data_IF_760614118324
#
_entry.id   IF_760614118324
#
_cell.length_a   1.000
_cell.length_b   1.000
_cell.length_c   1.000
_cell.angle_alpha   90.00
_cell.angle_beta   90.00
_cell.angle_gamma   90.00
#
_symmetry.space_group_name_H-M   'P 1'
#
loop_
_entity.id
_entity.type
_entity.pdbx_description
1 polymer ?
#
# COMPACT_ATOMS: atom_id res chain seq x y z
N UNK A 1 -6.37 0.82 23.14
CA UNK A 1 -5.62 -0.17 22.81
C UNK A 1 -7.19 -1.72 22.99
N UNK A 2 -8.35 -1.35 22.08
CA UNK A 2 -9.06 -2.80 22.07
C UNK A 2 -9.19 -3.71 21.01
N UNK A 3 -8.46 -3.35 20.24
CA UNK A 3 -8.01 -4.48 19.42
C UNK A 3 -7.47 -6.31 19.41
N UNK A 4 -7.55 -6.40 20.73
CA UNK A 4 -7.52 -8.08 20.62
C UNK A 4 -7.95 -8.72 21.20
N UNK A 5 -7.06 -10.14 20.88
CA UNK A 5 -8.51 -11.32 20.97
C UNK A 5 -7.98 -12.20 21.00
N UNK A 6 -8.01 -12.80 22.51
CA UNK A 6 -7.21 -13.97 23.20
C UNK A 6 -5.98 -13.35 22.70
N UNK A 7 -5.59 -12.04 23.42
CA UNK A 7 -3.76 -11.83 23.64
C UNK A 7 -3.48 -11.67 22.29
N UNK A 8 -3.92 -11.54 20.92
CA UNK A 8 -3.72 -11.38 19.39
C UNK A 8 -4.27 -10.37 19.34
N UNK A 9 -3.21 -9.23 18.51
CA UNK A 9 -3.28 -7.98 17.91
C UNK A 9 -4.09 -8.58 16.52
N UNK A 10 -5.22 -7.88 16.33
CA UNK A 10 -6.18 -8.57 15.24
C UNK A 10 -5.20 -7.20 14.06
N UNK A 11 -5.60 -5.67 14.73
CA UNK A 11 -4.74 -5.05 14.03
C UNK A 11 -5.48 -4.09 12.54
N UNK A 12 -5.76 -5.24 11.76
CA UNK A 12 -6.35 -4.78 10.34
C UNK A 12 -7.52 -4.24 10.05
N UNK A 13 -8.65 -4.91 11.06
CA UNK A 13 -9.96 -4.61 11.06
C UNK A 13 -10.53 -3.89 12.28
N UNK A 14 -11.41 -2.81 12.86
CA UNK A 14 -11.81 -2.56 13.76
C UNK A 14 -12.71 -3.44 14.53
N UNK A 15 -12.87 -4.49 15.55
CA UNK A 15 -13.40 -5.27 16.21
C UNK A 15 -15.34 -4.62 16.17
N UNK A 16 -15.49 -3.67 16.21
CA UNK A 16 -16.30 -2.76 16.38
C UNK A 16 -16.88 -2.57 14.98
N UNK A 17 -16.44 -3.24 14.06
CA UNK A 17 -17.42 -3.75 12.63
C UNK A 17 -17.31 -2.57 12.15
N UNK A 18 -16.58 -1.41 12.10
CA UNK A 18 -16.22 -0.42 11.21
C UNK A 18 -15.71 -0.64 9.56
N UNK A 19 -15.16 -1.62 10.46
CA UNK A 19 -14.56 -2.44 8.53
C UNK A 19 -12.82 -2.13 9.01
N UNK A 20 -12.11 -2.16 7.82
CA UNK A 20 -10.79 -1.66 7.52
C UNK A 20 -10.28 -0.73 7.86
N UNK A 21 -9.33 -0.42 9.02
CA UNK A 21 -8.73 0.59 9.43
C UNK A 21 -7.86 1.44 8.29
N UNK A 22 -7.54 1.19 7.39
CA UNK A 22 -6.64 1.86 5.92
C UNK A 22 -8.13 1.37 4.41
N UNK A 23 -8.95 1.44 5.16
CA UNK A 23 -9.99 1.61 3.66
C UNK A 23 -11.31 3.04 4.13
N UNK A 24 -11.74 3.02 3.10
CA UNK A 24 -12.89 4.37 3.29
C UNK A 24 -12.55 5.65 3.92
N UNK A 25 -11.32 6.11 3.66
CA UNK A 25 -10.61 7.22 3.79
C UNK A 25 -11.97 8.56 3.68
N UNK A 26 -12.29 9.42 4.14
CA UNK A 26 -13.05 10.83 3.76
C UNK A 26 -12.67 11.62 2.01
N UNK A 27 -13.36 10.98 1.10
CA UNK A 27 -13.09 12.13 0.03
C UNK A 27 -13.34 13.22 -0.30
N UNK A 28 -12.56 14.02 -0.13
CA UNK A 28 -12.66 15.46 0.08
C UNK A 28 -13.09 16.01 -1.78
N UNK A 29 -12.84 14.78 -2.48
CA UNK A 29 -12.86 16.20 -4.25
C UNK A 29 -14.05 16.74 -4.37
N UNK A 30 -15.67 16.10 -3.78
CA UNK A 30 -16.58 16.50 -4.71
C UNK A 30 -17.02 17.95 -3.07
N UNK A 31 -16.31 18.68 -2.19
CA UNK A 31 -16.06 19.28 -1.14
C UNK A 31 -14.95 20.63 -1.85
N UNK A 32 -14.05 19.91 -2.30
CA UNK A 32 -13.17 20.78 -3.34
C UNK A 32 -13.81 21.41 -4.25
N UNK A 33 -14.86 20.22 -5.15
CA UNK A 33 -15.37 20.94 -6.05
C UNK A 33 -16.42 21.98 -6.31
N UNK A 34 -17.16 21.75 -5.02
CA UNK A 34 -18.01 22.55 -4.54
C UNK A 34 -17.91 24.11 -3.63
N UNK A 35 -16.49 24.13 -3.17
CA UNK A 35 -15.61 24.99 -2.37
C UNK A 35 -15.18 26.56 -3.53
N UNK A 36 -14.63 25.62 -4.51
CA UNK A 36 -13.77 26.39 -5.66
C UNK A 36 -14.70 26.30 -6.68
N UNK A 37 -15.44 27.67 -6.85
CA UNK A 37 -16.26 27.45 -8.56
C UNK A 37 -15.28 27.76 -9.55
N UNK A 38 -15.09 27.08 -10.70
CA UNK A 38 -14.34 27.10 -11.58
C UNK A 38 -14.36 28.34 -12.68
N UNK A 39 -15.57 29.02 -12.29
CA UNK A 39 -16.07 30.00 -13.00
C UNK A 39 -15.37 31.12 -12.62
N UNK A 40 -14.38 31.29 -11.81
CA UNK A 40 -13.20 32.52 -11.07
C UNK A 40 -11.82 31.83 -10.49
N UNK A 41 -10.72 31.54 -11.59
CA UNK A 41 -9.32 31.22 -11.01
C UNK A 41 -8.76 32.13 -9.80
N UNK A 42 -8.69 31.44 -8.58
CA UNK A 42 -7.91 32.16 -7.29
C UNK A 42 -6.90 31.46 -7.54
N UNK A 43 -5.95 32.30 -7.60
CA UNK A 43 -4.16 31.78 -7.40
C UNK A 43 -4.07 31.56 -5.84
N UNK A 44 -4.35 30.74 -5.59
CA UNK A 44 -3.90 30.04 -3.89
C UNK A 44 -2.57 29.60 -3.83
N UNK A 45 -1.89 30.11 -2.59
CA UNK A 45 -0.59 29.47 -2.16
C UNK A 45 -0.86 27.89 -1.92
N UNK A 46 0.18 27.12 -2.14
CA UNK A 46 0.53 25.57 -1.43
C UNK A 46 -0.31 25.59 -0.21
N UNK A 47 0.17 26.37 0.66
CA UNK A 47 0.40 27.02 1.55
C UNK A 47 -1.64 27.31 2.11
N UNK A 48 -1.82 28.19 0.95
CA UNK A 48 -3.36 28.22 2.19
C UNK A 48 -4.40 27.51 1.65
N UNK A 49 -3.80 26.62 0.09
CA UNK A 49 -4.63 24.86 -0.12
C UNK A 49 -4.66 23.98 1.04
N UNK A 50 -3.05 23.66 1.22
CA UNK A 50 -3.07 22.92 3.16
C UNK A 50 -3.88 23.24 4.06
N UNK A 51 -3.83 24.58 4.49
CA UNK A 51 -4.87 24.76 5.33
C UNK A 51 -6.20 24.83 5.13
N UNK A 52 -6.87 24.88 4.06
CA UNK A 52 -8.56 24.82 3.60
C UNK A 52 -8.31 23.29 3.84
N UNK A 53 -7.25 21.59 2.96
CA UNK A 53 -7.67 21.03 3.26
C UNK A 53 -7.60 20.30 4.54
N UNK A 54 -6.36 20.57 5.60
CA UNK A 54 -6.90 20.35 6.77
C UNK A 54 -8.26 20.95 7.29
N UNK A 55 -8.21 22.64 7.32
CA UNK A 55 -9.91 22.72 8.42
C UNK A 55 -11.32 21.98 7.64
N UNK A 56 -11.12 21.83 6.01
CA UNK A 56 -12.26 21.13 5.54
C UNK A 56 -12.30 19.75 6.15
N UNK A 57 -11.23 18.85 6.66
CA UNK A 57 -10.85 17.50 6.79
C UNK A 57 -11.86 17.82 8.50
N UNK A 58 -11.13 18.44 8.99
CA UNK A 58 -11.64 18.54 10.51
C UNK A 58 -12.47 19.01 11.03
N UNK A 59 -13.50 19.79 9.98
CA UNK A 59 -14.82 20.18 10.15
C UNK A 59 -15.77 18.85 10.30
N UNK A 60 -15.17 18.26 9.75
CA UNK A 60 -16.18 16.53 9.74
C UNK A 60 -16.09 16.23 11.18
N UNK A 61 -15.30 16.10 11.67
CA UNK A 61 -15.19 15.27 12.97
C UNK A 61 -16.61 15.38 13.93
N UNK A 62 -17.15 16.65 13.92
CA UNK A 62 -18.17 15.97 14.91
C UNK A 62 -19.31 14.98 14.84
N UNK A 63 -19.28 14.40 13.90
CA UNK A 63 -20.29 13.39 13.80
C UNK A 63 -19.57 11.85 13.35
N UNK A 64 -18.11 12.04 13.54
CA UNK A 64 -17.38 10.94 13.45
C UNK A 64 -17.25 10.15 14.77
N UNK A 65 -17.49 8.77 14.31
CA UNK A 65 -17.18 7.36 15.51
C UNK A 65 -15.20 7.43 15.58
N UNK A 66 -14.89 6.94 16.77
CA UNK A 66 -13.47 6.97 16.91
C UNK A 66 -12.90 6.57 15.49
N UNK A 67 -13.00 5.73 14.65
CA UNK A 67 -12.33 4.95 13.74
C UNK A 67 -12.38 6.26 12.33
N UNK A 68 -13.24 6.78 12.40
CA UNK A 68 -13.44 7.86 11.13
C UNK A 68 -12.96 9.15 11.55
N UNK A 69 -13.09 9.08 13.25
CA UNK A 69 -12.10 10.88 13.50
C UNK A 69 -10.43 10.35 13.55
N UNK A 70 -9.91 9.05 14.14
CA UNK A 70 -8.79 9.04 13.43
C UNK A 70 -8.29 8.84 12.43
N UNK A 71 -9.27 8.42 11.25
CA UNK A 71 -9.01 8.37 9.56
C UNK A 71 -8.54 10.39 8.98
N UNK A 72 -10.03 10.98 9.60
CA UNK A 72 -10.20 12.30 9.44
C UNK A 72 -8.57 13.09 10.05
N UNK A 73 -8.23 12.56 11.30
CA UNK A 73 -6.98 13.06 11.76
C UNK A 73 -5.89 12.65 10.80
N UNK A 74 -5.70 11.55 10.64
CA UNK A 74 -4.44 11.23 9.43
C UNK A 74 -4.05 12.03 8.58
N UNK A 75 -5.74 11.96 7.58
CA UNK A 75 -5.49 13.00 6.65
C UNK A 75 -5.23 14.30 6.70
N UNK A 76 -5.75 15.17 7.78
CA UNK A 76 -5.73 16.39 8.11
C UNK A 76 -4.16 16.38 8.65
N UNK A 77 -3.32 15.87 9.39
CA UNK A 77 -2.12 16.13 9.33
C UNK A 77 -1.85 15.94 7.73
N UNK A 78 -1.54 14.71 7.25
CA UNK A 78 -1.11 14.48 6.16
C UNK A 78 -1.35 15.93 5.02
N UNK A 79 -2.75 16.58 5.28
CA UNK A 79 -2.43 17.75 4.15
C UNK A 79 -1.72 18.77 4.48
N UNK A 80 -0.98 19.16 5.83
CA UNK A 80 -0.15 19.92 6.26
C UNK A 80 0.88 19.63 5.12
N UNK A 81 1.44 18.57 4.90
CA UNK A 81 2.82 17.96 3.98
C UNK A 81 2.60 17.81 2.42
N UNK A 82 3.62 17.75 1.87
CA UNK A 82 3.71 17.88 -0.66
C UNK A 82 3.57 16.34 -0.19
N UNK A 83 4.21 15.51 0.73
CA UNK A 83 4.52 13.96 0.34
C UNK A 83 3.72 13.86 1.76
N UNK A 84 3.03 12.24 1.58
CA UNK A 84 2.88 11.11 2.63
C UNK A 84 3.69 9.87 2.23
N UNK A 85 4.08 9.46 3.02
CA UNK A 85 4.79 7.98 3.12
C UNK A 85 3.92 6.94 4.03
N UNK A 86 3.29 5.98 4.05
CA UNK A 86 2.40 5.13 4.62
C UNK A 86 3.07 3.90 4.74
N UNK A 87 3.52 3.94 6.02
CA UNK A 87 4.63 2.16 6.48
C UNK A 87 3.92 1.48 6.93
N UNK A 88 3.56 0.35 6.08
CA UNK A 88 2.54 -0.68 6.28
C UNK A 88 3.81 -2.01 6.45
N UNK A 89 3.40 -3.41 6.80
CA UNK A 89 3.87 -4.72 6.84
C UNK A 89 2.44 -5.32 6.33
N UNK A 90 2.98 -6.56 5.54
CA UNK A 90 2.36 -7.33 4.89
C UNK A 90 2.25 -9.00 5.93
N UNK A 91 2.01 -10.29 5.44
CA UNK A 91 1.67 -11.11 5.99
C UNK A 91 3.21 -11.76 6.43
N UNK A 92 4.14 -12.33 5.50
CA UNK A 92 5.17 -12.72 5.12
C UNK A 92 5.27 -12.04 3.27
N UNK A 93 6.23 -10.68 3.02
CA UNK A 93 7.10 -10.56 2.05
C UNK A 93 8.16 -9.73 1.53
N UNK A 94 8.06 -9.38 0.92
CA UNK A 94 9.19 -8.96 0.17
C UNK A 94 9.18 -7.76 0.93
N UNK A 95 10.45 -6.64 0.81
CA UNK A 95 10.26 -4.92 0.54
C UNK A 95 9.58 -4.81 -0.74
N UNK A 96 8.28 -4.21 -0.61
CA UNK A 96 7.53 -3.72 -1.88
C UNK A 96 7.55 -2.33 -1.54
N UNK A 97 6.94 -1.67 -2.72
CA UNK A 97 6.29 -0.13 -2.06
C UNK A 97 5.06 -0.15 -3.49
N UNK A 98 4.04 0.47 -2.98
CA UNK A 98 2.60 1.01 -4.11
C UNK A 98 3.05 2.56 -4.04
N UNK A 99 2.89 2.77 -5.47
CA UNK A 99 3.35 4.00 -5.51
C UNK A 99 1.41 4.30 -6.91
N UNK A 100 1.61 5.94 -7.49
CA UNK A 100 0.79 6.20 -8.88
C UNK A 100 2.16 6.33 -10.27
N UNK A 101 1.40 6.05 -11.06
CA UNK A 101 2.04 6.45 -12.48
C UNK A 101 2.61 7.76 -12.55
N UNK A 102 1.79 8.43 -11.83
CA UNK A 102 2.09 9.75 -12.39
C UNK A 102 3.04 10.71 -11.14
N UNK A 103 3.56 9.85 -10.39
CA UNK A 103 4.90 9.88 -9.86
C UNK A 103 5.56 8.81 -10.00
N UNK A 104 5.86 8.13 -11.05
CA UNK A 104 6.86 7.01 -11.57
C UNK A 104 8.06 7.48 -10.60
N UNK A 105 8.94 8.57 -11.40
CA UNK A 105 10.16 8.68 -10.90
C UNK A 105 10.46 9.01 -9.75
N UNK A 106 9.72 9.75 -8.41
CA UNK A 106 9.95 10.03 -7.47
C UNK A 106 9.63 8.15 -6.68
N UNK A 107 8.55 7.74 -7.08
CA UNK A 107 8.55 5.99 -6.98
C UNK A 107 9.92 5.22 -6.77
N UNK A 108 10.71 5.51 -7.81
CA UNK A 108 11.29 4.72 -8.55
C UNK A 108 12.68 4.91 -8.04
N UNK A 109 13.02 6.30 -7.21
CA UNK A 109 13.79 6.92 -6.04
C UNK A 109 13.56 6.59 -4.71
N UNK A 110 12.20 6.61 -4.26
CA UNK A 110 12.36 5.49 -2.94
C UNK A 110 12.57 4.57 -2.81
N UNK A 111 11.76 3.46 -3.85
CA UNK A 111 12.22 2.02 -4.18
C UNK A 111 13.53 1.75 -4.34
N UNK A 112 14.42 2.25 -5.15
CA UNK A 112 15.66 2.39 -4.66
C UNK A 112 16.46 2.59 -3.25
N UNK A 113 15.87 3.56 -2.86
CA UNK A 113 16.61 3.73 -1.50
C UNK A 113 16.25 2.75 -0.55
N UNK A 114 14.49 2.28 -0.27
CA UNK A 114 14.23 1.27 0.46
C UNK A 114 14.96 -0.15 0.03
N UNK A 115 15.34 -0.46 -1.25
CA UNK A 115 15.92 -2.06 -1.67
C UNK A 115 14.65 -2.93 -1.91
N UNK A 116 13.63 -1.89 -2.66
CA UNK A 116 12.51 -2.62 -2.88
C UNK A 116 12.74 -4.08 -3.91
N UNK A 117 11.68 -4.88 -3.68
CA UNK A 117 12.33 -6.04 -4.90
C UNK A 117 10.80 -5.55 -5.85
N UNK A 118 10.00 -5.19 -5.04
CA UNK A 118 8.85 -4.81 -6.39
C UNK A 118 7.99 -3.27 -6.08
N UNK A 119 7.96 -2.54 -7.13
CA UNK A 119 7.69 -1.09 -7.11
C UNK A 119 6.14 -2.04 -7.77
N UNK A 120 5.18 -1.27 -7.39
CA UNK A 120 3.51 -1.70 -7.71
C UNK A 120 2.90 0.03 -8.11
N UNK A 121 2.54 -0.32 -9.17
CA UNK A 121 2.20 1.66 -9.59
C UNK A 121 0.76 1.06 -10.37
N UNK A 122 -0.19 2.41 -9.70
CA UNK A 122 -1.33 2.38 -10.29
C UNK A 122 -1.88 4.05 -10.26
N UNK A 123 -2.87 4.41 -10.97
CA UNK A 123 -4.04 5.40 -10.59
C UNK A 123 -5.19 5.49 -10.10
N UNK A 124 -5.77 4.48 -9.86
CA UNK A 124 -7.11 4.05 -9.27
C UNK A 124 -6.79 2.52 -8.43
N UNK A 125 -6.71 2.27 -7.29
CA UNK A 125 -6.67 1.03 -6.43
C UNK A 125 -7.82 0.49 -6.35
N UNK A 126 -8.72 2.05 -6.07
CA UNK A 126 -9.84 1.44 -5.51
C UNK A 126 -9.97 1.90 -3.74
N UNK A 127 -11.25 1.29 -3.13
CA UNK A 127 -11.01 1.15 -1.20
C UNK A 127 -10.61 1.84 -0.33
N UNK A 128 -10.17 3.24 -1.29
CA UNK A 128 -10.08 4.40 -0.26
C UNK A 128 -9.32 4.81 0.73
N UNK A 129 -8.01 4.64 0.48
CA UNK A 129 -7.02 3.57 1.38
C UNK A 129 -6.23 5.59 1.90
N UNK A 130 -5.93 5.27 2.94
CA UNK A 130 -5.16 6.68 3.34
C UNK A 130 -4.08 7.47 1.99
N UNK A 131 -3.29 6.79 1.63
CA UNK A 131 -2.26 7.23 0.29
C UNK A 131 -3.61 7.58 -0.69
N UNK A 132 -4.63 7.45 -1.12
CA UNK A 132 -5.32 7.35 -2.62
C UNK A 132 -6.14 8.63 -1.91
N UNK A 133 -6.87 9.09 -0.75
CA UNK A 133 -7.16 10.03 -0.25
C UNK A 133 -6.56 11.01 -0.64
N UNK A 134 -5.33 10.97 0.24
CA UNK A 134 -4.42 11.90 0.31
C UNK A 134 -4.09 12.65 -1.50
N UNK A 135 -3.67 11.75 -2.36
CA UNK A 135 -3.34 11.53 -3.55
C UNK A 135 -4.47 12.36 -4.58
N UNK A 136 -5.76 12.06 -4.58
CA UNK A 136 -7.19 12.13 -5.12
C UNK A 136 -7.47 13.86 -4.82
N UNK A 137 -7.44 13.83 -3.42
CA UNK A 137 -7.40 15.12 -2.88
C UNK A 137 -6.87 16.56 -4.14
N UNK A 138 -5.26 16.19 -3.48
CA UNK A 138 -4.77 16.99 -4.72
C UNK A 138 -4.78 17.11 -5.87
N UNK A 139 -5.10 16.04 -6.66
CA UNK A 139 -5.45 15.54 -8.28
C UNK A 139 -6.74 16.70 -8.60
N UNK A 140 -7.21 16.90 -7.61
CA UNK A 140 -8.79 17.31 -7.70
C UNK A 140 -8.05 18.67 -7.46
N UNK A 141 -7.20 19.42 -6.49
CA UNK A 141 -6.66 20.77 -6.23
C UNK A 141 -6.33 21.05 -8.20
N UNK A 142 -5.03 20.41 -8.62
CA UNK A 142 -4.49 20.38 -9.85
C UNK A 142 -5.34 20.67 -11.13
N UNK A 143 -6.39 19.82 -11.47
CA UNK A 143 -7.42 19.59 -12.10
C UNK A 143 -8.16 20.70 -12.21
N UNK A 144 -8.46 21.71 -10.72
CA UNK A 144 -9.12 22.72 -10.98
C UNK A 144 -7.82 24.43 -10.79
N UNK A 145 -7.05 23.68 -11.41
CA UNK A 145 -5.85 24.85 -11.47
C UNK A 145 -5.54 25.94 -10.34
N UNK A 146 -5.83 25.37 -9.05
CA UNK A 146 -5.74 26.12 -7.95
C UNK A 146 -4.22 25.93 -7.18
N UNK A 147 -3.45 24.87 -7.58
CA UNK A 147 -1.92 24.61 -7.44
C UNK A 147 -1.43 24.06 -8.43
N UNK A 148 -0.34 24.84 -9.22
CA UNK A 148 0.61 24.34 -10.06
C UNK A 148 2.05 23.36 -9.58
N UNK A 149 2.15 23.63 -8.25
CA UNK A 149 3.64 23.04 -7.71
C UNK A 149 3.00 21.48 -7.83
N UNK A 150 4.24 20.92 -8.73
CA UNK A 150 4.63 19.60 -8.50
C UNK A 150 4.93 18.57 -8.03
N UNK A 151 5.73 19.06 -6.88
CA UNK A 151 6.37 18.89 -5.77
C UNK A 151 4.86 18.09 -4.33
N UNK A 152 3.81 18.36 -4.42
CA UNK A 152 2.85 18.49 -4.12
C UNK A 152 2.00 17.08 -4.53
N UNK A 153 1.06 16.23 -3.31
CA UNK A 153 0.72 15.02 -3.77
C UNK A 153 1.26 13.43 -3.89
N UNK A 154 2.55 13.85 -3.69
CA UNK A 154 2.77 12.32 -3.59
C UNK A 154 2.80 11.56 -2.32
N UNK A 155 2.23 10.41 -2.89
CA UNK A 155 1.92 9.22 -2.16
C UNK A 155 2.50 7.79 -2.12
N UNK A 156 3.00 7.54 -1.59
CA UNK A 156 3.15 6.10 -1.43
C UNK A 156 3.15 5.07 -0.32
N UNK A 157 2.88 4.24 -0.66
CA UNK A 157 3.14 3.14 0.65
C UNK A 157 4.40 2.08 0.59
N UNK A 158 4.63 2.15 2.00
CA UNK A 158 5.69 1.46 1.72
C UNK A 158 5.77 0.07 2.83
N UNK A 159 5.38 -0.94 1.98
CA UNK A 159 5.31 -2.65 2.91
C UNK A 159 6.59 -3.58 3.16
N UNK A 160 7.51 -2.96 3.91
CA UNK A 160 8.00 -3.22 5.42
C UNK A 160 8.75 -4.91 5.38
N UNK A 161 7.92 -5.77 4.96
CA UNK A 161 7.98 -7.11 4.49
C UNK A 161 7.24 -7.32 4.98
N UNK A 162 7.27 -8.63 6.03
CA UNK A 162 6.46 -9.34 7.39
C UNK A 162 5.84 -9.01 8.28
N UNK A 163 5.13 -9.16 8.85
CA UNK A 163 4.86 -8.67 10.05
C UNK A 163 5.62 -9.30 11.50
N UNK A 164 6.78 -9.75 10.95
CA UNK A 164 7.41 -10.54 11.37
C UNK A 164 9.09 -10.05 11.59
N UNK A 165 9.04 -9.19 10.93
CA UNK A 165 10.65 -9.14 10.29
C UNK A 165 10.98 -7.62 11.58
N UNK A 166 11.08 -7.91 12.60
CA UNK A 166 11.38 -6.79 13.40
C UNK A 166 12.60 -6.82 13.88
N UNK A 167 13.19 -6.50 13.52
CA UNK A 167 14.79 -6.46 14.68
C UNK A 167 15.28 -5.02 14.19
N UNK A 168 16.23 -4.49 15.14
CA UNK A 168 16.99 -3.18 15.12
C UNK A 168 17.80 -2.97 13.77
N UNK A 169 18.66 -4.30 13.38
CA UNK A 169 19.34 -4.34 12.15
C UNK A 169 18.39 -3.73 11.06
N UNK A 170 17.23 -4.37 10.90
CA UNK A 170 16.22 -4.30 10.18
C UNK A 170 15.54 -2.44 10.14
N UNK A 171 15.45 -2.61 11.20
CA UNK A 171 15.20 -0.78 11.54
C UNK A 171 16.04 0.16 10.94
N UNK A 172 17.53 0.06 11.51
CA UNK A 172 18.03 0.95 10.95
C UNK A 172 18.80 0.92 9.36
N UNK A 173 18.35 -0.10 8.88
CA UNK A 173 18.47 -0.17 7.30
C UNK A 173 16.95 0.49 6.96
N UNK A 174 16.36 0.10 7.02
CA UNK A 174 15.24 1.06 7.05
C UNK A 174 14.71 2.18 6.80
N UNK A 175 15.55 2.75 8.02
CA UNK A 175 15.26 4.51 8.36
C UNK A 175 16.81 5.04 7.48
N UNK A 176 18.13 4.38 7.45
CA UNK A 176 18.52 4.53 6.09
C UNK A 176 18.30 4.85 4.84
N UNK A 177 17.31 4.12 4.32
CA UNK A 177 16.59 3.98 3.15
C UNK A 177 15.77 5.49 3.13
N UNK A 178 15.24 5.49 3.38
CA UNK A 178 14.37 6.59 4.02
C UNK A 178 14.75 7.91 4.18
N UNK A 179 16.23 8.11 5.23
CA UNK A 179 16.55 8.84 4.91
C UNK A 179 17.53 9.72 3.87
N UNK A 180 17.56 8.49 3.08
CA UNK A 180 18.56 8.67 1.90
C UNK A 180 17.86 9.17 0.65
N UNK A 181 16.43 8.80 0.65
CA UNK A 181 15.06 9.27 0.34
C UNK A 181 14.98 10.76 0.33
N UNK A 182 14.49 10.59 1.53
CA UNK A 182 14.44 12.35 2.02
C UNK A 182 15.66 13.12 1.62
N UNK A 183 17.10 13.06 1.24
CA UNK A 183 18.15 13.77 1.01
C UNK A 183 18.21 13.82 -0.17
N UNK A 184 17.59 13.24 -1.54
CA UNK A 184 17.52 13.15 -2.72
C UNK A 184 15.99 14.32 -3.05
N UNK A 185 15.29 13.88 -2.35
CA UNK A 185 14.11 14.94 -2.13
C UNK A 185 14.33 16.33 -2.00
N UNK A 186 15.45 16.46 -1.44
CA UNK A 186 16.03 18.03 -0.99
C UNK A 186 15.63 18.20 0.37
N UNK A 187 14.61 17.15 0.76
CA UNK A 187 14.16 17.88 2.20
C UNK A 187 14.97 18.27 3.27
N UNK A 188 16.29 17.49 3.28
CA UNK A 188 16.99 17.82 4.56
C UNK A 188 18.44 18.60 3.95
N UNK A 189 17.81 19.33 3.22
CA UNK A 189 19.40 20.44 2.24
C UNK A 189 19.29 21.09 3.76
N UNK A 190 20.96 20.62 4.21
CA UNK A 190 21.71 21.23 5.01
C UNK A 190 21.95 20.33 6.25
N UNK A 191 21.69 19.23 6.66
CA UNK A 191 21.84 18.24 7.20
C UNK A 191 23.55 17.57 7.22
N UNK A 192 23.53 16.46 5.82
CA UNK A 192 25.31 16.15 5.56
C UNK A 192 25.57 16.25 4.03
N UNK A 193 26.56 17.24 3.82
CA UNK A 193 27.64 16.84 2.74
C UNK A 193 27.96 15.57 3.20
N UNK A 194 28.62 14.49 2.09
CA UNK A 194 29.29 13.55 2.56
C UNK A 194 28.47 11.84 2.20
N UNK A 195 27.64 12.06 2.34
CA UNK A 195 26.85 10.57 1.61
C UNK A 195 26.55 9.95 0.23
N UNK A 196 27.67 9.57 -0.14
CA UNK A 196 27.53 9.22 -1.62
C UNK A 196 25.88 8.37 -1.85
N UNK A 197 24.67 8.42 -2.17
CA UNK A 197 23.75 7.33 -2.16
C UNK A 197 24.44 5.84 -2.45
N UNK A 198 23.96 5.27 -1.50
CA UNK A 198 24.83 3.80 -2.30
C UNK A 198 23.79 3.41 -3.67
N UNK A 199 24.30 3.10 -4.37
CA UNK A 199 23.49 2.48 -6.17
C UNK A 199 23.03 0.82 -5.68
N UNK A 200 21.83 1.65 -5.01
CA UNK A 200 20.41 1.05 -4.79
C UNK A 200 19.84 -0.21 -6.32
N UNK A 201 19.95 -1.35 -5.75
CA UNK A 201 19.26 -2.24 -7.50
C UNK A 201 17.90 -1.20 -7.34
N UNK A 202 17.59 -1.65 -8.80
CA UNK A 202 16.51 -0.91 -9.58
C UNK A 202 15.65 -2.22 -9.65
N UNK A 203 14.58 -1.88 -8.66
CA UNK A 203 13.32 -3.29 -8.29
C UNK A 203 12.46 -3.12 -10.00
N UNK A 204 11.74 -4.16 -9.47
CA UNK A 204 10.96 -4.77 -10.86
C UNK A 204 9.68 -4.00 -10.82
N UNK A 205 9.38 -3.54 -11.75
CA UNK A 205 7.69 -2.67 -11.91
C UNK A 205 6.35 -3.20 -12.26
N UNK A 206 5.93 -2.88 -11.88
CA UNK A 206 4.43 -3.85 -12.14
C UNK A 206 3.41 -2.91 -11.68
N UNK A 207 2.26 -3.32 -12.78
CA UNK A 207 1.15 -2.65 -12.92
C UNK A 207 0.06 -3.42 -12.19
N UNK A 208 -0.70 -2.67 -11.00
CA UNK A 208 -1.49 -3.11 -9.93
C UNK A 208 -2.56 -3.99 -10.49
N UNK A 209 -3.07 -3.52 -11.95
CA UNK A 209 -3.73 -5.02 -12.69
C UNK A 209 -3.14 -6.04 -13.11
N UNK A 210 -1.49 -6.20 -13.35
CA UNK A 210 -1.30 -7.15 -13.20
C UNK A 210 -0.65 -8.17 -12.15
N UNK A 211 -0.70 -7.93 -11.15
CA UNK A 211 -0.66 -8.96 -9.72
C UNK A 211 -2.04 -9.37 -9.38
N UNK A 212 -1.62 -10.61 -9.20
CA UNK A 212 -2.44 -11.68 -9.34
C UNK A 212 -2.54 -12.33 -7.43
N UNK A 213 -3.90 -12.32 -7.12
CA UNK A 213 -3.95 -13.39 -5.97
C UNK A 213 -4.47 -15.00 -5.72
N UNK A 214 -3.74 -15.35 -4.87
CA UNK A 214 -3.66 -16.85 -5.31
C UNK A 214 -4.69 -17.24 -4.18
N UNK A 215 -5.96 -17.76 -4.25
CA UNK A 215 -6.85 -18.60 -3.46
C UNK A 215 -6.35 -20.14 -3.43
N UNK A 216 -6.49 -20.62 -2.30
CA UNK A 216 -6.23 -22.35 -1.69
C UNK A 216 -8.03 -22.68 -2.54
N UNK A 217 -7.45 -24.41 -2.99
CA UNK A 217 -8.60 -24.70 -3.76
C UNK A 217 -8.98 -25.68 -2.12
N UNK A 218 -8.26 -25.97 -1.18
CA UNK A 218 -9.25 -26.62 -0.48
C UNK A 218 -8.85 -26.41 1.42
N UNK A 219 -9.47 -26.91 2.08
CA UNK A 219 -9.13 -26.93 3.62
C UNK A 219 -7.96 -27.80 3.92
N UNK A 220 -7.15 -27.39 4.54
CA UNK A 220 -6.07 -28.95 5.28
C UNK A 220 -4.78 -27.79 5.82
N UNK A 221 -3.38 -28.32 6.13
CA UNK A 221 -2.49 -27.62 6.27
C UNK A 221 -1.49 -27.20 4.94
N UNK A 222 -1.10 -26.15 5.29
CA UNK A 222 -0.03 -25.69 3.36
C UNK A 222 0.99 -26.14 3.50
N UNK A 223 2.05 -26.50 2.61
CA UNK A 223 3.32 -26.85 2.70
C UNK A 223 3.72 -26.02 1.36
N UNK A 224 4.53 -24.86 1.83
CA UNK A 224 5.08 -24.01 0.34
C UNK A 224 6.12 -25.08 -0.51
N UNK A 225 6.29 -24.59 -1.95
CA UNK A 225 7.31 -25.05 -2.71
C UNK A 225 8.13 -23.90 -2.74
N UNK A 226 7.65 -22.64 -2.73
CA UNK A 226 8.26 -21.46 -3.39
C UNK A 226 8.14 -20.63 -1.98
N UNK A 227 9.71 -19.86 -2.05
CA UNK A 227 9.28 -18.46 -1.15
C UNK A 227 9.09 -17.48 -1.66
N UNK A 228 8.66 -16.21 -0.59
CA UNK A 228 8.46 -15.09 -1.90
C UNK A 228 10.65 -14.73 -2.18
N UNK A 229 10.15 -13.70 -3.71
CA UNK A 229 11.48 -13.68 -4.19
C UNK A 229 10.91 -14.26 -5.49
N UNK A 230 10.97 -15.76 -5.59
CA UNK A 230 10.73 -16.87 -6.52
C UNK A 230 9.91 -16.21 -7.32
N UNK A 231 10.74 -16.04 -8.97
CA UNK A 231 10.09 -16.07 -10.32
C UNK A 231 9.03 -17.70 -10.31
N UNK A 232 7.90 -17.51 -10.63
CA UNK A 232 7.34 -18.70 -11.12
C UNK A 232 6.29 -18.76 -12.37
N UNK A 233 6.31 -19.95 -13.08
CA UNK A 233 5.74 -19.64 -14.35
C UNK A 233 4.27 -20.08 -14.09
N UNK A 234 3.33 -19.66 -15.44
CA UNK A 234 1.87 -20.02 -14.80
C UNK A 234 1.51 -21.53 -14.82
N UNK A 235 1.10 -22.09 -14.31
CA UNK A 235 0.18 -23.32 -13.84
C UNK A 235 1.74 -24.14 -12.67
N UNK A 236 2.38 -23.26 -12.38
CA UNK A 236 3.54 -24.18 -11.45
C UNK A 236 3.06 -23.93 -10.27
N UNK A 237 3.43 -25.49 -9.49
CA UNK A 237 2.80 -25.48 -7.79
C UNK A 237 3.86 -24.86 -7.17
N UNK A 238 3.16 -23.89 -6.81
CA UNK A 238 3.66 -22.86 -5.46
C UNK A 238 3.63 -23.04 -3.89
N UNK A 239 2.90 -24.30 -3.34
CA UNK A 239 2.54 -25.04 -2.41
C UNK A 239 1.65 -26.17 -2.78
N UNK A 240 1.49 -27.00 -1.95
CA UNK A 240 0.20 -28.11 -1.51
C UNK A 240 -0.68 -27.68 -0.14
N UNK A 241 -1.80 -28.11 -0.25
CA UNK A 241 -2.42 -28.23 0.96
C UNK A 241 -2.46 -29.83 1.51
N UNK A 242 -2.33 -30.32 2.31
CA UNK A 242 -2.00 -31.44 3.00
C UNK A 242 -3.57 -31.52 3.50
N UNK A 243 -4.32 -32.44 3.39
CA UNK A 243 -6.02 -32.67 3.84
C UNK A 243 -6.27 -33.12 5.08
N UNK A 244 -6.73 -32.55 6.33
CA UNK A 244 -6.83 -33.06 6.96
C UNK A 244 -7.91 -33.61 7.38
N UNK A 245 -8.79 -33.74 6.70
CA UNK A 245 -9.93 -35.08 7.04
C UNK A 245 -9.84 -35.87 5.87
N UNK A 246 -8.59 -37.00 5.73
CA UNK A 246 -8.14 -37.71 4.76
C UNK A 246 -7.45 -38.86 5.58
N UNK A 247 -7.42 -40.28 5.03
CA UNK A 247 -6.87 -41.67 5.52
C UNK A 247 -5.19 -41.33 5.38
N UNK A 248 -4.09 -41.81 5.82
CA UNK A 248 -2.87 -41.85 5.90
C UNK A 248 -2.56 -42.57 4.99
N UNK A 249 -1.31 -41.98 3.58
CA UNK A 249 -1.53 -41.03 3.36
C UNK A 249 -2.07 -39.87 3.25
N UNK A 250 -2.50 -38.82 3.72
CA UNK A 250 -3.37 -37.79 3.42
C UNK A 250 -3.18 -37.09 1.83
N UNK A 251 -4.39 -37.14 1.17
CA UNK A 251 -4.45 -36.37 -0.10
C UNK A 251 -3.68 -34.80 0.12
N UNK A 252 -2.61 -34.65 -0.76
CA UNK A 252 -1.95 -33.32 -1.43
C UNK A 252 -2.79 -32.67 -2.65
N UNK A 253 -3.50 -31.62 -2.38
CA UNK A 253 -4.36 -30.45 -3.39
C UNK A 253 -2.83 -29.60 -3.70
N UNK A 254 -2.66 -29.59 -5.38
CA UNK A 254 -1.77 -28.71 -5.81
C UNK A 254 -2.35 -27.51 -5.64
N UNK A 255 -1.46 -25.92 -5.32
CA UNK A 255 -1.96 -25.06 -5.25
C UNK A 255 -1.25 -24.16 -6.43
N UNK A 256 -1.74 -23.72 -7.60
CA UNK A 256 -1.06 -23.66 -8.52
C UNK A 256 -1.18 -21.91 -8.94
N UNK A 257 0.35 -21.20 -9.52
CA UNK A 257 0.63 -19.89 -9.72
C UNK A 257 -0.73 -19.88 -11.41
N UNK A 258 -1.98 -18.66 -10.89
CA UNK A 258 -2.53 -18.11 -12.03
C UNK A 258 -1.83 -17.54 -13.13
N UNK A 259 -0.68 -17.18 -12.99
CA UNK A 259 0.14 -16.17 -13.73
C UNK A 259 1.38 -16.66 -13.85
N UNK A 260 2.50 -16.20 -14.49
CA UNK A 260 3.57 -15.96 -14.59
C UNK A 260 4.16 -14.74 -14.09
N UNK A 261 5.34 -15.03 -12.59
CA UNK A 261 5.88 -13.43 -12.05
C UNK A 261 6.31 -14.06 -11.12
N UNK A 262 6.80 -12.57 -10.11
CA UNK A 262 7.22 -12.96 -9.08
C UNK A 262 6.46 -13.20 -7.39
N UNK A 263 6.53 -14.08 -6.74
CA UNK A 263 5.68 -14.47 -5.50
C UNK A 263 6.00 -13.15 -4.86
N UNK A 264 5.38 -12.07 -4.39
CA UNK A 264 5.90 -11.19 -3.61
C UNK A 264 5.23 -11.26 -1.90
N UNK A 265 4.38 -12.01 -1.78
CA UNK A 265 4.15 -11.95 -0.66
C UNK A 265 3.13 -13.34 -0.50
N UNK A 266 3.03 -14.16 0.34
CA UNK A 266 2.31 -15.45 1.27
C UNK A 266 1.77 -15.18 2.64
N UNK A 267 0.89 -15.74 3.31
CA UNK A 267 0.29 -16.10 4.17
C UNK A 267 1.12 -16.82 5.08
N UNK A 268 1.03 -16.29 6.32
CA UNK A 268 1.92 -16.66 7.71
C UNK A 268 1.01 -17.77 8.39
N UNK A 269 -0.56 -17.94 8.05
CA UNK A 269 -1.42 -18.84 8.25
C UNK A 269 -1.15 -20.34 7.69
N UNK A 270 -1.04 -21.73 8.57
CA UNK A 270 -0.67 -22.40 7.87
C UNK A 270 -2.22 -23.72 7.86
N UNK A 271 -3.01 -23.69 8.35
CA UNK A 271 -4.19 -23.72 8.11
C UNK A 271 -5.60 -22.95 7.52
N UNK A 272 -5.64 -23.24 6.40
CA UNK A 272 -6.38 -23.10 5.58
C UNK A 272 -7.81 -23.50 5.23
N UNK A 273 -8.78 -21.93 4.73
CA UNK A 273 -10.43 -22.44 4.48
C UNK A 273 -10.68 -22.34 3.12
N UNK A 274 -10.81 -23.19 2.26
CA UNK A 274 -11.34 -22.50 0.33
C UNK A 274 -11.60 -21.31 0.09
N UNK A 275 -10.86 -21.35 -1.08
CA UNK A 275 -10.99 -19.95 -1.06
C UNK A 275 -10.36 -18.63 -0.41
N UNK A 276 -10.13 -18.78 0.47
CA UNK A 276 -8.63 -18.32 1.28
C UNK A 276 -7.86 -18.02 0.37
N UNK A 277 -7.65 -16.67 0.15
CA UNK A 277 -6.36 -16.06 -0.67
C UNK A 277 -5.09 -15.76 0.73
N UNK A 278 -3.85 -16.81 -0.50
CA UNK A 278 -2.74 -17.03 0.39
C UNK A 278 -1.76 -16.72 0.04
N UNK A 279 -1.69 -15.93 -1.33
CA UNK A 279 -0.26 -15.36 -1.92
C UNK A 279 -0.61 -14.69 -2.87
N UNK A 280 0.66 -13.78 -3.20
CA UNK A 280 0.54 -12.74 -4.23
C UNK A 280 1.50 -13.17 -5.56
N UNK A 281 1.04 -12.73 -6.51
CA UNK A 281 1.90 -12.81 -7.41
C UNK A 281 1.96 -11.53 -8.40
N UNK A 282 3.34 -11.03 -8.59
CA UNK A 282 3.20 -9.43 -9.38
C UNK A 282 3.77 -10.07 -10.64
N UNK A 283 2.76 -10.07 -11.93
CA UNK A 283 3.13 -10.45 -12.90
C UNK A 283 3.56 -8.77 -14.09
N UNK A 284 3.80 -9.67 -15.27
CA UNK A 284 4.09 -8.46 -16.30
C UNK A 284 2.80 -7.88 -16.74
N UNK A 285 2.14 -9.00 -17.49
CA UNK A 285 0.37 -8.96 -18.26
C UNK A 285 -0.88 -8.59 -17.30
N UNK A 286 -1.30 -7.44 -17.34
CA UNK A 286 -3.02 -7.40 -17.21
C UNK A 286 -3.69 -8.35 -17.05
N UNK A 287 -4.10 -8.30 -15.93
CA UNK A 287 -5.14 -9.55 -15.90
C UNK A 287 -6.64 -9.38 -16.18
N UNK A 288 -7.44 -10.12 -16.72
CA UNK A 288 -8.77 -9.98 -17.60
C UNK A 288 -9.52 -9.53 -15.98
N UNK A 289 -9.46 -10.54 -15.07
CA UNK A 289 -10.14 -10.40 -13.73
C UNK A 289 -10.32 -8.97 -12.98
N UNK A 290 -9.30 -7.82 -13.36
CA UNK A 290 -8.89 -7.40 -12.66
C UNK A 290 -9.64 -5.91 -13.16
N UNK A 291 -10.21 -5.12 -12.36
CA UNK A 291 -10.83 -3.57 -12.68
C UNK A 291 -10.16 -2.79 -12.02
N UNK A 292 -10.39 -1.50 -13.02
CA UNK A 292 -9.45 -0.42 -12.66
C UNK A 292 -10.55 0.59 -11.20
N UNK A 293 -9.92 0.57 -10.16
CA UNK A 293 -10.94 1.59 -9.22
C UNK A 293 -11.78 0.05 -8.78
N UNK A 294 -11.99 -0.82 -8.94
CA UNK A 294 -12.25 -1.85 -7.60
C UNK A 294 -10.73 -2.77 -7.15
N UNK A 295 -10.84 -2.68 -5.75
CA UNK A 295 -10.18 -2.96 -4.46
C UNK A 295 -9.66 -4.57 -4.46
N UNK A 296 -8.48 -5.05 -5.00
CA UNK A 296 -8.14 -6.58 -4.60
C UNK A 296 -9.00 -7.27 -2.87
N UNK A 297 -10.35 -7.27 -3.13
CA UNK A 297 -11.11 -8.01 -1.96
C UNK A 297 -10.41 -8.88 -1.21
N UNK A 298 -9.43 -8.67 0.01
CA UNK A 298 -8.95 -9.92 0.83
C UNK A 298 -9.95 -10.82 0.42
#
# INVERSE_FOLDING_TARGET
MNQHVMGHLSGRFDLGGTGNFDRNFFDLRPAIAASFDVTRPRAASAAEIKAWLKQATLDRQAAANPVEALKLQLLAVGFEHDAVLDLHCDKIAVMHIYSSWEFEDRARALARCMEAHALILEDEAGGGTFDQAFRDAWREIKRLELCSDASTGFAAVVELRGQRDVSDDLAAADAAGLIDFLRREGIMAGLVAGRAAAPGRESQIFALNAVSHVATPAAGVISWKRQCRASVERGETIAEVVRCDDIVPARRVAVVAPTAGVLIARSHIHLLTPGQRIAMIAGKAALPERVAGKLLHD
#
